data_IF_207369149117
#
_entry.id   IF_207369149117
#
_cell.length_a   1.000
_cell.length_b   1.000
_cell.length_c   1.000
_cell.angle_alpha   90.00
_cell.angle_beta   90.00
_cell.angle_gamma   90.00
#
_symmetry.space_group_name_H-M   'P 1'
#
loop_
_entity.id
_entity.type
_entity.pdbx_description
1 polymer ?
#
# COMPACT_ATOMS: atom_id res chain seq x y z
N UNK A 1 0.76 19.45 -12.57
CA UNK A 1 1.54 19.96 -11.06
C UNK A 1 2.85 19.95 -10.99
N UNK A 2 3.35 20.92 -10.98
CA UNK A 2 4.74 21.14 -11.32
C UNK A 2 5.61 20.43 -9.42
N UNK A 3 6.97 20.98 -9.63
CA UNK A 3 7.38 20.01 -8.31
C UNK A 3 7.53 21.09 -7.24
N UNK A 4 7.19 22.08 -7.21
CA UNK A 4 6.78 23.29 -5.63
C UNK A 4 5.17 23.15 -5.81
N UNK A 5 4.30 22.60 -6.55
CA UNK A 5 2.89 22.35 -6.17
C UNK A 5 2.58 20.85 -5.20
N UNK A 6 3.49 19.86 -5.82
CA UNK A 6 3.75 18.58 -5.45
C UNK A 6 4.37 18.38 -4.22
N UNK A 7 5.21 19.50 -4.27
CA UNK A 7 6.30 19.21 -2.40
C UNK A 7 4.90 19.93 -1.53
N UNK A 8 4.56 20.82 -1.89
CA UNK A 8 3.49 21.50 -0.78
C UNK A 8 2.40 20.52 -0.40
N UNK A 9 2.04 19.95 -1.58
CA UNK A 9 1.05 18.46 -1.71
C UNK A 9 1.35 17.66 -0.58
N UNK A 10 2.56 17.33 -0.53
CA UNK A 10 3.04 16.19 0.19
C UNK A 10 3.04 16.50 2.02
N UNK A 11 3.43 17.99 1.70
CA UNK A 11 3.39 18.48 2.59
C UNK A 11 2.46 18.40 4.02
N UNK A 12 1.34 18.89 3.01
CA UNK A 12 -0.31 18.64 4.15
C UNK A 12 -0.56 17.31 3.86
N UNK A 13 -0.08 16.50 2.77
CA UNK A 13 -0.55 14.99 2.78
C UNK A 13 0.04 14.45 4.44
N UNK A 14 1.33 14.67 4.50
CA UNK A 14 2.05 14.17 5.75
C UNK A 14 1.24 14.87 6.98
N UNK A 15 0.73 15.92 6.99
CA UNK A 15 0.19 16.46 8.41
C UNK A 15 -1.05 15.70 8.07
N UNK A 16 -2.06 15.63 7.25
CA UNK A 16 -3.11 15.18 7.72
C UNK A 16 -3.18 14.11 8.22
N UNK A 17 -2.07 13.01 7.67
CA UNK A 17 -2.20 11.33 7.82
C UNK A 17 -1.01 11.29 8.62
N UNK A 18 -0.45 12.25 9.85
CA UNK A 18 0.28 12.39 10.87
C UNK A 18 -0.89 11.74 12.09
N UNK A 19 0.03 10.77 12.90
CA UNK A 19 -0.62 10.12 13.91
C UNK A 19 -1.71 8.85 13.72
N UNK A 20 -2.33 9.19 12.33
CA UNK A 20 -3.33 8.18 11.44
C UNK A 20 -2.49 6.80 11.08
N UNK A 21 -3.10 5.84 10.63
CA UNK A 21 -2.37 4.65 10.62
C UNK A 21 -2.40 3.15 10.54
N UNK A 22 -4.25 2.90 10.41
CA UNK A 22 -4.84 1.76 11.07
C UNK A 22 -4.64 1.30 9.56
N UNK A 23 -4.24 -0.21 9.56
CA UNK A 23 -3.98 -0.80 8.48
C UNK A 23 -5.30 -1.23 7.32
N UNK A 24 -6.32 -1.44 8.27
CA UNK A 24 -7.41 -1.80 7.64
C UNK A 24 -8.67 -1.11 7.35
N UNK A 25 -8.78 0.32 8.40
CA UNK A 25 -9.74 1.14 8.01
C UNK A 25 -9.46 2.31 7.14
N UNK A 26 -8.13 2.77 7.36
CA UNK A 26 -7.56 3.42 6.23
C UNK A 26 -6.83 3.40 4.95
N UNK A 27 -6.38 2.21 4.98
CA UNK A 27 -5.54 1.68 3.76
C UNK A 27 -6.02 2.27 2.05
N UNK A 28 -6.98 2.11 1.86
CA UNK A 28 -8.11 2.84 0.54
C UNK A 28 -8.01 4.24 0.54
N UNK A 29 -8.50 4.61 1.60
CA UNK A 29 -8.74 6.57 1.93
C UNK A 29 -7.09 7.04 1.84
N UNK A 30 -5.92 6.78 2.50
CA UNK A 30 -4.82 6.54 1.85
C UNK A 30 -4.15 6.92 0.45
N UNK A 31 -4.20 5.05 0.22
CA UNK A 31 -3.47 5.47 -1.21
C UNK A 31 -4.35 6.09 -2.30
N UNK A 32 -5.66 6.11 -1.67
CA UNK A 32 -6.56 7.34 -2.89
C UNK A 32 -6.10 8.47 -3.04
N UNK A 33 -5.81 8.61 -1.08
CA UNK A 33 -5.80 10.00 -1.19
C UNK A 33 -4.54 10.69 -1.68
N UNK A 34 -3.09 9.87 -1.34
CA UNK A 34 -1.73 10.00 -2.44
C UNK A 34 -2.08 10.39 -3.76
N UNK A 35 -2.61 9.35 -4.26
CA UNK A 35 -2.27 9.65 -5.50
C UNK A 35 -3.03 10.64 -6.08
N UNK A 36 -4.01 11.22 -5.74
CA UNK A 36 -4.93 12.21 -6.53
C UNK A 36 -3.77 13.77 -5.75
N UNK A 37 -3.86 13.70 -4.71
CA UNK A 37 -3.24 15.00 -3.76
C UNK A 37 -1.86 15.37 -4.14
N UNK A 38 -0.94 14.03 -3.97
CA UNK A 38 0.38 14.17 -4.18
C UNK A 38 0.88 13.91 -5.86
N UNK A 39 0.55 12.75 -6.38
CA UNK A 39 0.85 12.89 -7.72
C UNK A 39 -0.08 13.09 -8.82
N UNK A 40 -1.20 13.88 -8.17
CA UNK A 40 -2.00 14.31 -9.51
C UNK A 40 -2.85 13.34 -10.15
N UNK A 41 -3.02 12.00 -9.89
CA UNK A 41 -4.44 11.31 -10.55
C UNK A 41 -5.38 11.77 -10.18
N UNK A 42 -6.32 12.11 -11.67
CA UNK A 42 -7.68 12.84 -11.51
C UNK A 42 -8.41 11.55 -10.83
N UNK A 43 -8.14 10.39 -11.55
CA UNK A 43 -9.29 9.19 -10.84
C UNK A 43 -8.51 8.10 -11.15
N UNK A 44 -7.86 8.09 -9.51
CA UNK A 44 -6.89 7.17 -8.82
C UNK A 44 -7.63 5.71 -8.38
N UNK A 45 -9.13 6.06 -8.86
CA UNK A 45 -10.13 4.87 -8.11
C UNK A 45 -9.98 3.60 -9.68
N UNK A 46 -9.70 4.23 -10.75
CA UNK A 46 -9.47 3.53 -12.05
C UNK A 46 -7.89 3.11 -12.31
N UNK A 47 -7.33 3.33 -11.47
CA UNK A 47 -5.92 3.22 -11.71
C UNK A 47 -5.40 1.96 -10.64
N UNK A 48 -5.93 2.33 -9.08
CA UNK A 48 -5.59 0.78 -8.05
C UNK A 48 -6.88 0.36 -8.39
N UNK A 49 -6.17 -0.94 -7.58
CA UNK A 49 -7.12 -1.95 -7.09
C UNK A 49 -6.88 -2.64 -5.93
N UNK A 50 -7.99 -2.38 -4.64
CA UNK A 50 -7.43 -2.85 -3.96
C UNK A 50 -7.88 -4.44 -3.09
N UNK A 51 -7.09 -5.18 -2.33
CA UNK A 51 -7.41 -6.50 -2.23
C UNK A 51 -7.79 -7.41 -2.98
N UNK A 52 -7.08 -7.23 -4.17
CA UNK A 52 -7.02 -7.93 -5.47
C UNK A 52 -6.60 -9.85 -5.23
N UNK A 53 -7.33 -10.21 -5.57
CA UNK A 53 -7.17 -11.66 -5.26
C UNK A 53 -6.00 -12.35 -6.54
N UNK A 54 -5.05 -12.61 -6.27
CA UNK A 54 -4.08 -12.89 -7.13
C UNK A 54 -3.89 -14.67 -7.17
N UNK A 55 -4.59 -15.09 -8.01
CA UNK A 55 -4.57 -16.58 -8.27
C UNK A 55 -2.90 -16.85 -8.20
N UNK A 56 -2.99 -16.86 -6.75
CA UNK A 56 -1.37 -17.99 -6.71
C UNK A 56 -1.78 -19.16 -6.03
N UNK A 57 -0.58 -19.61 -6.08
CA UNK A 57 -0.73 -21.42 -5.35
C UNK A 57 -1.47 -21.21 -3.92
N UNK A 58 -1.83 -20.59 -3.10
CA UNK A 58 -2.16 -20.74 -1.60
C UNK A 58 -3.16 -19.83 -1.87
N UNK A 59 -3.63 -18.94 -2.99
CA UNK A 59 -4.72 -18.25 -2.67
C UNK A 59 -4.62 -17.02 -1.90
N UNK A 60 -3.72 -16.35 -2.20
CA UNK A 60 -3.32 -14.97 -1.11
C UNK A 60 -3.94 -13.52 -1.62
N UNK A 61 -4.12 -12.83 -1.35
CA UNK A 61 -4.56 -11.28 -1.24
C UNK A 61 -3.22 -10.87 -0.95
N UNK A 62 -3.52 -9.42 -1.69
CA UNK A 62 -2.44 -8.46 -1.51
C UNK A 62 -3.27 -6.89 -1.22
N UNK A 63 -2.44 -6.15 -0.54
CA UNK A 63 -3.52 -4.91 -0.14
C UNK A 63 -3.41 -4.20 -1.22
N UNK A 64 -3.20 -3.96 -2.32
CA UNK A 64 -3.21 -3.35 -3.43
C UNK A 64 -2.42 -3.66 -4.16
N UNK A 65 -2.67 -2.69 -5.61
CA UNK A 65 -2.15 -3.21 -7.13
C UNK A 65 -2.07 -2.33 -7.78
N UNK A 66 -1.17 -1.57 -8.39
CA UNK A 66 -1.54 -0.30 -9.63
C UNK A 66 -0.66 -1.35 -10.65
N UNK A 67 -1.81 -2.09 -11.74
CA UNK A 67 -1.79 -2.60 -12.68
C UNK A 67 -0.78 -1.79 -13.71
N UNK A 68 -1.36 -0.64 -13.67
CA UNK A 68 0.05 -0.15 -15.37
C UNK A 68 1.16 0.45 -14.91
N UNK A 69 1.88 0.36 -13.92
CA UNK A 69 3.22 0.34 -13.19
C UNK A 69 3.65 -1.09 -12.69
N UNK A 70 2.42 -1.92 -12.69
CA UNK A 70 2.98 -3.73 -11.74
C UNK A 70 3.69 -3.44 -10.37
N UNK A 71 2.87 -1.80 -9.73
CA UNK A 71 3.04 -2.19 -8.08
C UNK A 71 2.25 -2.76 -7.42
N UNK A 72 3.08 -3.63 -6.60
CA UNK A 72 2.11 -4.20 -5.53
C UNK A 72 2.29 -4.07 -4.01
N UNK A 73 1.57 -3.52 -3.46
CA UNK A 73 1.50 -2.76 -2.15
C UNK A 73 1.35 -3.77 -0.88
N UNK A 74 1.90 -4.05 -0.08
CA UNK A 74 1.91 -4.86 1.04
C UNK A 74 1.43 -3.68 2.13
N UNK A 75 0.44 -3.44 2.83
CA UNK A 75 0.40 -1.98 4.05
C UNK A 75 0.46 -3.00 4.93
N UNK A 76 0.77 -2.03 6.01
CA UNK A 76 1.06 -2.36 7.38
C UNK A 76 0.76 -1.29 8.46
N UNK A 77 0.19 -1.15 9.29
CA UNK A 77 0.00 -0.14 10.01
C UNK A 77 1.37 0.21 10.89
N UNK A 78 1.08 1.81 11.16
CA UNK A 78 2.41 2.58 11.49
C UNK A 78 3.31 1.72 12.68
N UNK A 79 2.40 1.15 13.35
CA UNK A 79 3.25 0.39 14.69
C UNK A 79 4.00 -0.46 14.67
N UNK A 80 3.69 -1.28 13.24
CA UNK A 80 4.66 -2.21 12.87
C UNK A 80 5.84 -1.90 12.66
N UNK A 81 7.19 -2.62 12.63
CA UNK A 81 8.64 -2.33 12.29
C UNK A 81 8.68 -3.19 11.11
N UNK A 82 8.65 -2.70 9.90
CA UNK A 82 9.40 -3.35 9.17
C UNK A 82 10.01 -3.87 8.61
N UNK A 83 11.15 -4.28 9.65
CA UNK A 83 12.46 -5.12 9.54
C UNK A 83 11.81 -6.12 10.27
N UNK A 84 11.08 -6.32 11.05
CA UNK A 84 10.69 -7.60 11.91
C UNK A 84 9.65 -8.65 10.86
N UNK A 85 10.11 -10.06 11.74
CA UNK A 85 9.66 -11.32 11.28
C UNK A 85 8.25 -11.11 11.44
N UNK A 86 7.01 -11.20 11.01
CA UNK A 86 5.82 -11.38 11.71
C UNK A 86 5.30 -12.94 11.28
N UNK A 87 4.40 -13.67 12.15
CA UNK A 87 3.96 -14.97 12.13
C UNK A 87 2.56 -14.79 10.83
N UNK A 88 2.64 -15.62 10.21
CA UNK A 88 1.90 -15.90 8.85
C UNK A 88 0.83 -17.19 9.25
N UNK A 89 -0.24 -16.86 8.82
CA UNK A 89 -1.15 -17.92 8.88
C UNK A 89 -0.61 -19.15 9.02
N UNK A 90 -0.18 -19.85 8.09
CA UNK A 90 0.86 -20.78 7.67
C UNK A 90 1.96 -21.15 9.28
N UNK A 91 1.92 -20.29 9.51
CA UNK A 91 2.92 -20.96 10.98
C UNK A 91 4.13 -19.62 10.95
N UNK A 92 4.91 -19.62 9.19
CA UNK A 92 6.25 -19.59 8.80
C UNK A 92 6.46 -17.89 9.50
N UNK A 93 7.67 -17.48 9.78
CA UNK A 93 7.92 -15.90 10.14
C UNK A 93 8.60 -15.44 8.80
N UNK A 94 7.58 -13.99 8.49
CA UNK A 94 7.97 -13.51 7.54
C UNK A 94 8.26 -11.84 7.77
N UNK A 95 9.20 -11.09 7.16
CA UNK A 95 8.80 -9.54 6.87
C UNK A 95 8.14 -9.14 5.85
N UNK A 96 7.46 -8.09 6.39
CA UNK A 96 7.04 -7.50 5.19
C UNK A 96 7.02 -7.87 3.65
N UNK A 97 8.56 -7.24 3.87
CA UNK A 97 8.97 -7.47 2.03
C UNK A 97 8.92 -9.20 1.71
N UNK A 98 9.10 -9.97 2.48
CA UNK A 98 9.35 -11.49 2.37
C UNK A 98 8.01 -11.92 1.86
N UNK A 99 6.86 -11.13 2.74
CA UNK A 99 5.17 -11.36 2.34
C UNK A 99 5.17 -10.96 0.93
N UNK A 100 5.19 -9.62 0.87
CA UNK A 100 5.17 -9.23 -0.94
C UNK A 100 5.43 -10.26 -1.50
N UNK A 101 6.98 -10.46 -1.59
CA UNK A 101 7.60 -11.64 -2.67
C UNK A 101 7.11 -12.62 -2.30
N UNK A 102 6.11 -13.34 -1.72
CA UNK A 102 5.61 -14.51 -1.95
C UNK A 102 4.50 -14.13 -3.22
N UNK A 103 3.95 -13.13 -3.28
CA UNK A 103 2.63 -12.93 -4.13
C UNK A 103 3.39 -12.58 -5.47
N UNK A 104 4.77 -12.63 -5.75
CA UNK A 104 5.18 -12.22 -6.89
C UNK A 104 5.87 -14.18 -7.15
N UNK A 105 6.17 -14.64 -6.19
CA UNK A 105 6.94 -15.66 -6.58
C UNK A 105 6.13 -17.38 -6.36
N UNK A 106 4.80 -16.91 -6.25
CA UNK A 106 3.67 -17.83 -6.00
C UNK A 106 3.42 -18.27 -7.76
#
# INVERSE_FOLDING_TARGET
MDDKEQKRAAKKFVEFWHGKGYEKGQTQSFWLSLLREVFGVAEPEKVISFEDQIVLKNTNFIDAYIPSTRVLIEQKGSHIDLTKKIKQSDGSMLTPYQQARRYISG
#
